data_IF_678291831546
#
_entry.id   IF_678291831546
#
_cell.length_a   1.000
_cell.length_b   1.000
_cell.length_c   1.000
_cell.angle_alpha   90.00
_cell.angle_beta   90.00
_cell.angle_gamma   90.00
#
_symmetry.space_group_name_H-M   'P 1'
#
loop_
_entity.id
_entity.type
_entity.pdbx_description
1 polymer ?
#
# COMPACT_ATOMS: atom_id res chain seq x y z
N UNK A 1 13.58 -14.97 3.76
CA UNK A 1 13.79 -15.24 2.59
C UNK A 1 12.26 -14.62 1.22
N UNK A 2 12.78 -13.38 1.04
CA UNK A 2 11.61 -12.28 0.10
C UNK A 2 11.91 -13.07 -1.11
N UNK A 3 10.63 -13.67 -0.77
CA UNK A 3 10.11 -14.22 -2.20
C UNK A 3 9.64 -12.56 -3.02
N UNK A 4 10.47 -12.83 -4.41
CA UNK A 4 10.26 -12.09 -4.95
C UNK A 4 9.35 -12.50 -6.14
N UNK A 5 7.86 -12.08 -6.04
CA UNK A 5 6.50 -12.61 -7.15
C UNK A 5 6.95 -11.39 -8.25
N UNK A 6 7.04 -12.27 -9.05
CA UNK A 6 7.24 -11.98 -10.69
C UNK A 6 6.50 -11.12 -10.84
N UNK A 7 6.61 -9.49 -11.59
CA UNK A 7 5.20 -8.64 -12.11
C UNK A 7 5.29 -9.18 -13.34
N UNK A 8 3.75 -9.71 -13.38
CA UNK A 8 3.46 -10.44 -14.36
C UNK A 8 3.07 -9.09 -15.55
N UNK A 9 4.05 -8.89 -16.93
CA UNK A 9 3.46 -8.07 -17.70
C UNK A 9 2.44 -8.86 -19.00
N UNK A 10 1.45 -8.14 -19.51
CA UNK A 10 0.95 -8.21 -20.39
C UNK A 10 1.57 -7.35 -22.02
N UNK A 11 1.25 -7.29 -23.16
CA UNK A 11 1.67 -6.70 -24.26
C UNK A 11 0.52 -6.69 -25.31
N UNK A 12 0.23 -5.56 -25.58
CA UNK A 12 -1.00 -5.52 -26.72
C UNK A 12 -0.42 -5.20 -27.93
N UNK A 13 -1.08 -5.35 -28.77
CA UNK A 13 -0.78 -4.84 -30.37
C UNK A 13 -1.24 -3.41 -30.35
N UNK A 14 -0.93 -2.45 -30.88
CA UNK A 14 -1.17 -1.44 -31.27
C UNK A 14 -1.72 -1.29 -32.85
N UNK A 15 -3.24 -1.37 -32.99
CA UNK A 15 -3.72 -1.60 -33.93
C UNK A 15 -3.59 -0.16 -34.88
N UNK A 16 -3.43 1.13 -34.70
CA UNK A 16 -3.58 2.24 -34.82
C UNK A 16 -1.85 2.23 -36.05
N UNK A 17 -0.67 1.87 -35.53
CA UNK A 17 0.30 1.69 -36.38
C UNK A 17 0.71 0.56 -37.13
N UNK A 18 0.44 -0.79 -36.04
CA UNK A 18 0.56 -2.27 -37.35
C UNK A 18 -0.44 -2.36 -38.02
N UNK A 19 -1.89 -1.80 -38.02
CA UNK A 19 -2.63 -2.01 -39.07
C UNK A 19 -2.54 -1.51 -40.29
N UNK A 20 -1.63 -0.12 -40.33
CA UNK A 20 -1.22 0.57 -41.44
C UNK A 20 -0.12 -0.29 -42.23
N UNK A 21 0.55 -0.90 -41.45
CA UNK A 21 2.08 -1.49 -42.27
C UNK A 21 1.51 -2.99 -42.29
N UNK A 22 0.73 -3.84 -42.05
CA UNK A 22 0.44 -5.44 -41.69
C UNK A 22 -0.91 -5.64 -41.46
N UNK A 23 -1.75 -4.82 -42.21
CA UNK A 23 -3.60 -4.80 -41.76
C UNK A 23 -3.88 -6.45 -42.40
N UNK A 24 -3.05 -7.36 -42.93
CA UNK A 24 -3.70 -8.47 -43.57
C UNK A 24 -3.15 -9.43 -42.79
N UNK A 25 -2.02 -9.27 -41.72
CA UNK A 25 -1.37 -10.05 -40.72
C UNK A 25 -2.19 -9.35 -39.58
N UNK A 26 -2.70 -8.76 -39.48
CA UNK A 26 -3.09 -8.46 -38.19
C UNK A 26 -4.26 -9.35 -37.30
N UNK A 27 -4.69 -10.13 -37.59
CA UNK A 27 -4.98 -11.53 -37.02
C UNK A 27 -3.85 -12.72 -36.47
N UNK A 28 -2.82 -12.76 -37.15
CA UNK A 28 -2.41 -13.88 -36.72
C UNK A 28 -0.90 -12.80 -35.70
N UNK A 29 -0.75 -11.66 -36.00
CA UNK A 29 -0.03 -10.58 -34.82
C UNK A 29 -1.10 -10.47 -33.73
N UNK A 30 -2.32 -10.57 -33.45
CA UNK A 30 -2.79 -10.92 -31.99
C UNK A 30 -2.54 -12.13 -31.71
N UNK A 31 -2.93 -13.41 -32.07
CA UNK A 31 -2.76 -14.51 -31.79
C UNK A 31 -1.20 -14.76 -31.36
N UNK A 32 -0.53 -14.23 -32.04
CA UNK A 32 1.21 -14.47 -31.93
C UNK A 32 1.39 -13.82 -30.08
N UNK A 33 0.92 -12.06 -29.91
CA UNK A 33 0.78 -11.51 -29.13
C UNK A 33 0.23 -11.92 -27.68
N UNK A 34 -0.72 -12.75 -27.91
CA UNK A 34 -1.74 -13.97 -26.81
C UNK A 34 -1.08 -14.94 -26.36
N UNK A 35 -0.18 -15.17 -26.90
CA UNK A 35 1.00 -16.53 -27.08
C UNK A 35 2.25 -16.07 -26.07
N UNK A 36 2.59 -14.82 -26.08
CA UNK A 36 3.86 -14.41 -25.59
C UNK A 36 3.99 -14.54 -23.95
N UNK A 37 5.07 -15.59 -23.69
CA UNK A 37 5.92 -15.80 -22.30
C UNK A 37 6.48 -14.37 -22.14
N UNK A 38 6.65 -14.40 -20.65
CA UNK A 38 7.18 -13.52 -20.10
C UNK A 38 8.62 -13.00 -20.09
N UNK A 39 8.81 -14.22 -20.95
CA UNK A 39 10.59 -14.03 -21.51
C UNK A 39 10.52 -13.46 -22.89
N UNK A 40 9.42 -13.56 -23.64
CA UNK A 40 9.17 -13.04 -24.99
C UNK A 40 9.02 -11.10 -24.42
N UNK A 41 7.91 -11.01 -24.36
CA UNK A 41 8.24 -9.81 -23.64
C UNK A 41 9.13 -8.92 -23.00
N UNK A 42 9.53 -9.53 -22.14
CA UNK A 42 11.50 -8.80 -21.63
C UNK A 42 12.22 -9.08 -23.03
N UNK A 43 12.55 -9.78 -23.91
CA UNK A 43 13.31 -9.50 -24.90
C UNK A 43 12.71 -8.87 -25.90
N UNK A 44 11.52 -8.50 -26.20
CA UNK A 44 11.06 -6.99 -27.20
C UNK A 44 10.95 -5.81 -26.37
N UNK A 45 11.08 -5.98 -25.15
CA UNK A 45 10.99 -4.60 -24.33
C UNK A 45 12.64 -4.36 -24.31
N UNK A 46 13.51 -4.98 -24.56
CA UNK A 46 15.25 -4.62 -24.27
C UNK A 46 15.42 -4.25 -25.90
N UNK A 47 14.98 -4.38 -26.48
CA UNK A 47 15.00 -4.74 -28.32
C UNK A 47 14.55 -3.28 -29.20
N UNK A 48 15.01 -2.59 -29.52
CA UNK A 48 14.84 -1.52 -30.66
C UNK A 48 14.03 -2.03 -31.72
N UNK A 49 14.46 -3.84 -32.04
CA UNK A 49 13.28 -4.15 -33.21
C UNK A 49 13.17 -5.85 -32.58
N UNK A 50 12.18 -6.19 -32.89
CA UNK A 50 11.78 -7.59 -32.92
C UNK A 50 10.97 -8.31 -33.51
N UNK A 51 11.52 -8.94 -34.28
CA UNK A 51 11.27 -9.54 -36.02
C UNK A 51 10.37 -10.76 -35.58
N UNK A 52 8.96 -11.08 -35.48
CA UNK A 52 8.12 -11.81 -35.20
C UNK A 52 8.23 -13.05 -36.43
N UNK A 53 7.82 -14.17 -36.42
CA UNK A 53 7.72 -15.03 -37.42
C UNK A 53 6.49 -15.84 -37.39
N UNK A 54 5.72 -15.20 -38.58
CA UNK A 54 4.18 -15.72 -38.85
C UNK A 54 4.19 -16.69 -39.76
N UNK A 55 3.40 -17.66 -39.39
CA UNK A 55 2.88 -18.51 -41.44
C UNK A 55 2.81 -17.44 -42.13
N UNK A 56 2.57 -16.30 -42.28
CA UNK A 56 2.34 -15.55 -43.44
C UNK A 56 2.68 -14.51 -44.12
N UNK A 57 4.51 -14.85 -43.14
CA UNK A 57 5.94 -14.39 -43.33
C UNK A 57 6.00 -13.46 -41.76
N UNK A 58 7.41 -12.93 -42.17
CA UNK A 58 7.91 -11.77 -40.80
C UNK A 58 7.39 -10.62 -40.59
N UNK A 59 7.03 -10.57 -39.36
CA UNK A 59 6.48 -9.29 -39.12
C UNK A 59 7.94 -8.45 -38.10
N UNK A 60 8.39 -6.99 -38.58
CA UNK A 60 9.53 -6.62 -38.05
C UNK A 60 8.67 -5.62 -36.76
N UNK A 61 8.32 -5.50 -35.46
CA UNK A 61 7.84 -4.85 -34.31
C UNK A 61 9.13 -3.80 -33.69
N UNK A 62 8.50 -2.48 -34.23
CA UNK A 62 9.43 -1.34 -32.99
C UNK A 62 8.10 -0.61 -32.12
N UNK A 63 9.20 -0.10 -31.18
CA UNK A 63 9.24 0.36 -30.03
C UNK A 63 8.09 1.80 -30.92
N UNK A 64 6.42 1.29 -30.43
CA UNK A 64 5.32 2.05 -30.62
C UNK A 64 4.15 1.21 -31.58
N UNK A 65 4.62 0.21 -31.87
CA UNK A 65 3.51 -1.01 -32.57
C UNK A 65 2.89 -2.07 -31.48
N UNK A 66 3.61 -1.60 -29.92
CA UNK A 66 3.26 -2.49 -29.23
C UNK A 66 2.73 -1.64 -27.85
N UNK A 67 2.00 -2.13 -26.87
CA UNK A 67 2.27 -1.44 -25.67
C UNK A 67 2.55 -2.73 -24.33
N UNK A 68 3.41 -2.68 -23.66
CA UNK A 68 3.71 -3.20 -22.27
C UNK A 68 3.00 -2.70 -21.35
N UNK A 69 2.13 -3.59 -20.56
CA UNK A 69 1.78 -2.70 -19.41
C UNK A 69 1.48 -4.12 -17.94
N UNK A 70 1.52 -3.87 -16.92
CA UNK A 70 2.01 -4.64 -15.79
C UNK A 70 0.08 -4.93 -15.44
N UNK A 71 0.17 -6.38 -15.17
CA UNK A 71 -0.95 -6.63 -14.21
C UNK A 71 -1.58 -6.43 -13.35
N UNK A 72 -2.32 -6.14 -12.89
CA UNK A 72 -2.69 -5.34 -11.42
C UNK A 72 -2.62 -6.93 -10.56
N UNK A 73 -1.73 -7.48 -9.75
CA UNK A 73 -1.05 -8.07 -8.73
C UNK A 73 -2.36 -7.89 -7.89
N UNK A 74 -3.19 -9.05 -7.12
CA UNK A 74 -4.05 -8.91 -6.46
C UNK A 74 -3.50 -8.24 -4.79
N UNK A 75 -3.55 -7.07 -4.17
CA UNK A 75 -2.92 -6.99 -2.96
C UNK A 75 -1.54 -5.90 -3.59
N UNK A 76 -0.78 -5.75 -4.46
CA UNK A 76 0.36 -4.85 -4.75
C UNK A 76 -0.11 -3.81 -5.71
N UNK A 77 0.07 -2.35 -5.57
CA UNK A 77 0.58 -1.19 -6.09
C UNK A 77 1.96 -1.53 -7.02
N UNK A 78 1.75 -1.50 -8.17
CA UNK A 78 2.62 -1.41 -9.24
C UNK A 78 2.74 -0.22 -10.02
N UNK A 79 3.70 0.38 -9.47
CA UNK A 79 4.46 1.62 -10.81
C UNK A 79 5.56 1.71 -11.25
N UNK A 80 5.52 2.12 -13.09
CA UNK A 80 6.67 1.91 -13.78
C UNK A 80 7.01 3.18 -14.40
N UNK A 81 8.26 3.64 -14.52
CA UNK A 81 8.89 4.98 -15.17
C UNK A 81 10.47 4.30 -15.95
N UNK A 82 9.96 4.47 -17.03
CA UNK A 82 11.07 3.84 -18.09
C UNK A 82 11.54 2.39 -17.72
N UNK A 83 12.54 2.46 -17.34
CA UNK A 83 12.99 0.97 -16.95
C UNK A 83 12.91 0.36 -15.91
N UNK A 84 12.39 1.48 -14.65
CA UNK A 84 12.11 0.67 -13.10
C UNK A 84 11.04 0.83 -13.14
N UNK A 85 10.70 -0.47 -12.40
CA UNK A 85 9.43 -0.76 -12.06
C UNK A 85 9.53 -1.07 -10.21
N UNK A 86 8.38 -0.70 -9.76
CA UNK A 86 8.40 -0.71 -8.63
C UNK A 86 7.28 -1.19 -8.01
N UNK A 87 7.26 -2.14 -7.08
CA UNK A 87 5.59 -3.14 -6.15
C UNK A 87 5.74 -3.15 -4.94
N UNK A 88 4.83 -2.09 -4.54
CA UNK A 88 4.40 -2.10 -3.16
C UNK A 88 3.29 -3.40 -2.97
N UNK A 89 3.97 -3.96 -1.71
CA UNK A 89 2.54 -4.95 -0.91
C UNK A 89 1.27 -3.64 -0.32
N UNK A 90 0.31 -3.46 -0.54
CA UNK A 90 -0.84 -2.84 -0.32
C UNK A 90 -1.57 -4.08 0.89
N UNK A 91 -0.83 -5.07 1.28
CA UNK A 91 -2.49 -6.05 2.27
C UNK A 91 -1.71 -5.53 3.46
N UNK A 92 -2.78 -4.65 4.05
CA UNK A 92 -2.79 -4.80 5.62
C UNK A 92 -3.31 -5.67 6.38
N UNK A 93 -2.08 -6.66 7.07
CA UNK A 93 -2.49 -7.32 7.93
C UNK A 93 -2.85 -6.79 9.21
N UNK A 94 -3.81 -7.57 10.42
CA UNK A 94 -3.83 -7.41 11.43
C UNK A 94 -2.60 -7.16 12.72
N UNK A 95 -1.22 -7.05 11.92
CA UNK A 95 -0.64 -6.37 12.79
C UNK A 95 0.17 -5.06 12.53
N UNK A 96 -0.20 -4.99 11.20
CA UNK A 96 0.15 -3.75 10.99
C UNK A 96 -1.03 -2.86 11.17
N UNK A 97 -2.47 -3.11 11.24
CA UNK A 97 -3.35 -2.46 11.16
C UNK A 97 -2.96 -1.85 12.89
N UNK A 98 -3.14 -2.73 13.98
CA UNK A 98 -2.53 -2.20 15.39
C UNK A 98 -1.64 -1.65 15.41
N UNK A 99 -0.91 -1.68 14.36
CA UNK A 99 0.54 -0.87 14.82
C UNK A 99 0.08 0.93 14.24
N UNK A 100 -0.77 0.65 13.39
CA UNK A 100 -1.55 1.83 12.76
C UNK A 100 -2.94 2.71 13.93
N UNK A 101 -3.69 1.46 14.37
CA UNK A 101 -3.96 2.15 15.29
C UNK A 101 -2.94 3.07 16.75
N UNK A 102 -1.98 2.14 17.10
CA UNK A 102 -0.87 2.56 18.27
C UNK A 102 -0.19 4.11 17.57
N UNK A 103 -0.10 3.51 16.27
CA UNK A 103 0.83 5.56 15.84
C UNK A 103 -0.64 6.49 15.88
N UNK A 104 -1.45 6.26 15.39
CA UNK A 104 -2.01 7.19 15.39
C UNK A 104 -2.72 7.30 17.27
N UNK A 105 -2.70 6.72 17.91
CA UNK A 105 -3.02 7.10 19.34
C UNK A 105 -1.65 7.87 20.45
N UNK A 106 -0.51 7.65 19.59
CA UNK A 106 0.75 8.38 20.10
C UNK A 106 0.08 9.87 19.63
N UNK A 107 -0.27 10.08 18.19
CA UNK A 107 -0.12 11.51 17.19
C UNK A 107 -0.98 12.19 18.13
N UNK A 108 -2.38 11.35 18.72
CA UNK A 108 -4.17 12.39 19.20
C UNK A 108 -3.25 12.49 20.41
N UNK A 109 -2.20 11.71 21.42
CA UNK A 109 -1.89 12.12 22.95
C UNK A 109 -1.05 13.79 22.52
N UNK A 110 -0.38 13.34 21.53
CA UNK A 110 0.99 14.01 21.91
C UNK A 110 0.39 15.81 21.80
N UNK A 111 -0.77 15.16 20.35
CA UNK A 111 -1.77 16.87 20.34
C UNK A 111 -2.53 17.25 21.82
N UNK A 112 -2.76 16.67 22.54
CA UNK A 112 -3.69 16.73 23.60
C UNK A 112 -2.17 16.94 24.60
N UNK A 113 -1.51 16.65 25.07
CA UNK A 113 -0.19 17.53 25.67
C UNK A 113 -0.06 18.58 25.08
N UNK A 114 0.22 19.10 24.46
CA UNK A 114 0.46 19.88 23.38
C UNK A 114 -0.42 21.24 23.80
N UNK A 115 -1.98 20.84 23.33
CA UNK A 115 -3.00 21.99 23.62
C UNK A 115 -3.30 22.11 25.24
N UNK A 116 -3.06 21.17 26.41
CA UNK A 116 -2.97 21.08 27.61
C UNK A 116 -1.68 21.75 28.13
N UNK A 117 -0.66 22.78 27.10
CA UNK A 117 0.59 23.23 27.56
C UNK A 117 1.67 22.89 28.58
N UNK A 118 1.16 20.98 28.48
CA UNK A 118 2.34 20.27 28.90
C UNK A 118 3.57 20.55 28.51
N UNK A 119 4.58 20.58 29.09
CA UNK A 119 6.45 20.26 28.87
C UNK A 119 6.87 19.12 27.79
N UNK A 120 7.51 19.31 27.23
CA UNK A 120 8.14 17.87 26.24
C UNK A 120 8.33 16.39 27.31
N UNK A 121 9.25 17.35 28.48
CA UNK A 121 9.60 16.53 29.51
C UNK A 121 8.71 15.81 30.48
N UNK A 122 7.16 16.05 30.56
CA UNK A 122 6.62 16.09 31.31
C UNK A 122 5.79 14.39 31.10
N UNK A 123 5.70 14.02 32.48
CA UNK A 123 5.08 12.60 32.58
C UNK A 123 3.85 12.56 32.80
N UNK A 124 2.89 11.48 31.82
CA UNK A 124 1.59 11.92 31.93
C UNK A 124 0.91 10.09 32.53
N UNK A 125 -0.26 10.37 32.72
CA UNK A 125 -1.18 9.58 32.76
C UNK A 125 -2.32 9.44 31.58
N UNK A 126 -2.42 8.07 30.89
CA UNK A 126 -3.17 8.30 29.65
C UNK A 126 -4.42 7.45 29.94
N UNK A 127 -6.05 7.79 29.74
CA UNK A 127 -6.94 7.27 29.80
C UNK A 127 -7.77 7.00 28.58
N UNK A 128 -7.35 5.82 27.47
CA UNK A 128 -8.24 5.93 26.62
C UNK A 128 -9.48 5.11 26.39
N UNK A 129 -10.73 5.10 25.25
CA UNK A 129 -11.92 4.99 25.27
C UNK A 129 -11.59 3.41 24.98
N UNK A 130 -12.27 2.39 25.50
CA UNK A 130 -12.91 1.15 25.00
C UNK A 130 -13.55 0.86 23.63
N UNK A 131 -12.90 1.10 22.70
CA UNK A 131 -13.05 1.13 21.14
C UNK A 131 -12.83 -0.21 20.70
N UNK A 132 -13.44 -1.01 19.81
CA UNK A 132 -12.09 -2.56 20.06
C UNK A 132 -11.06 -2.48 18.89
N UNK A 133 -10.74 -1.79 17.92
CA UNK A 133 -9.33 -1.36 17.41
C UNK A 133 -8.75 -0.68 18.74
N UNK A 134 -9.00 -0.39 19.72
CA UNK A 134 -8.03 0.39 20.54
C UNK A 134 -7.57 -0.82 21.64
N UNK A 135 -8.31 -1.26 22.01
CA UNK A 135 -8.05 -2.76 22.86
C UNK A 135 -7.56 -3.52 22.10
N UNK A 136 -7.54 -4.27 20.68
CA UNK A 136 -7.33 -4.90 20.08
C UNK A 136 -5.81 -4.94 20.23
N UNK A 137 -5.19 -3.01 19.87
CA UNK A 137 -3.91 -2.73 19.26
C UNK A 137 -3.26 -2.77 21.18
N UNK A 138 -3.67 -2.65 21.91
CA UNK A 138 -3.09 -2.26 23.22
C UNK A 138 -3.11 -3.43 23.91
N UNK A 139 -3.75 -4.31 23.81
CA UNK A 139 -4.36 -5.63 24.77
C UNK A 139 -3.87 -6.92 24.52
N UNK A 140 -3.47 -7.94 24.64
CA UNK A 140 -3.31 -9.54 24.54
C UNK A 140 -1.49 -9.14 24.43
N UNK A 141 -1.26 -10.10 23.35
CA UNK A 141 0.10 -10.91 23.01
C UNK A 141 0.03 -9.93 21.86
N UNK A 142 1.65 -9.87 22.40
CA UNK A 142 2.65 -8.71 21.08
C UNK A 142 1.90 -7.14 21.18
N UNK A 143 1.35 -6.79 22.11
CA UNK A 143 0.58 -5.74 22.40
C UNK A 143 1.53 -3.58 21.77
N UNK A 144 1.07 -2.80 21.57
CA UNK A 144 1.70 -1.65 21.59
C UNK A 144 1.79 -1.17 22.75
N UNK A 145 0.74 -1.39 23.73
CA UNK A 145 0.74 -0.72 25.06
C UNK A 145 2.11 0.19 25.58
N UNK A 146 3.54 -0.91 25.56
CA UNK A 146 4.38 -0.13 26.03
C UNK A 146 5.38 1.00 24.76
N UNK A 147 5.09 0.73 23.31
CA UNK A 147 5.39 1.53 22.34
C UNK A 147 4.44 2.96 22.90
N UNK A 148 3.19 2.82 22.99
CA UNK A 148 2.34 4.60 23.25
C UNK A 148 2.88 4.97 24.23
N UNK A 149 3.05 4.07 25.64
CA UNK A 149 3.53 5.00 26.68
C UNK A 149 5.21 5.36 26.68
N UNK A 150 6.15 4.53 26.13
CA UNK A 150 7.61 5.19 25.42
C UNK A 150 7.54 6.57 24.91
N UNK A 151 6.83 6.53 23.21
CA UNK A 151 6.54 7.38 22.55
C UNK A 151 5.99 8.91 22.88
N UNK A 152 4.97 8.84 24.41
CA UNK A 152 4.32 9.35 24.69
C UNK A 152 4.58 10.31 26.32
N UNK A 153 5.84 9.70 26.41
CA UNK A 153 6.42 9.66 28.15
C UNK A 153 5.56 9.53 28.92
N UNK A 154 4.23 8.51 28.87
CA UNK A 154 3.02 8.08 29.64
C UNK A 154 3.81 6.92 31.11
N UNK A 155 3.86 6.94 32.08
CA UNK A 155 3.63 6.10 33.17
C UNK A 155 2.78 5.42 32.98
N UNK A 156 1.70 5.80 32.67
CA UNK A 156 0.40 4.25 32.83
C UNK A 156 -0.71 5.12 31.63
N UNK A 157 -0.54 3.28 31.05
CA UNK A 157 -1.96 3.89 29.82
C UNK A 157 -2.69 3.05 30.20
N UNK A 158 -4.24 3.50 30.28
CA UNK A 158 -5.41 2.53 30.87
C UNK A 158 -6.34 2.84 29.44
N UNK A 159 -6.92 1.28 29.73
CA UNK A 159 -8.20 1.61 28.61
C UNK A 159 -9.77 1.68 29.83
N UNK A 160 -10.57 2.42 29.15
CA UNK A 160 -11.52 2.45 30.32
C UNK A 160 -13.23 2.65 29.22
N UNK A 161 -14.41 2.10 30.13
CA UNK A 161 -15.45 2.62 29.63
C UNK A 161 -15.78 4.19 29.11
N UNK A 162 -16.88 4.55 28.31
CA UNK A 162 -16.70 6.07 28.29
C UNK A 162 -17.29 6.72 29.20
N UNK A 163 -18.30 6.00 30.22
CA UNK A 163 -18.77 6.43 31.39
C UNK A 163 -18.04 6.41 32.71
N UNK A 164 -17.13 5.76 32.42
CA UNK A 164 -15.81 6.15 33.74
C UNK A 164 -14.46 7.61 33.59
N UNK A 165 -14.82 7.90 32.12
CA UNK A 165 -14.32 8.68 31.48
C UNK A 165 -14.62 10.46 31.58
N UNK A 166 -14.71 10.84 33.06
CA UNK A 166 -15.07 12.31 33.19
C UNK A 166 -13.92 13.07 33.02
N UNK A 167 -14.35 14.19 32.35
CA UNK A 167 -13.02 15.01 32.03
C UNK A 167 -12.26 14.85 30.92
N UNK A 168 -12.60 13.86 29.77
CA UNK A 168 -11.31 13.35 28.72
C UNK A 168 -12.36 14.37 27.86
N UNK A 169 -11.05 14.57 26.68
CA UNK A 169 -11.62 15.46 25.37
C UNK A 169 -12.20 14.26 24.46
N UNK A 170 -12.82 14.63 23.28
CA UNK A 170 -13.29 13.95 22.34
C UNK A 170 -12.23 14.45 21.12
N UNK A 171 -11.40 13.82 21.16
CA UNK A 171 -10.62 13.74 19.77
C UNK A 171 -11.56 12.94 18.14
N UNK A 172 -10.38 13.43 16.93
CA UNK A 172 -11.60 13.01 15.81
C UNK A 172 -10.31 11.64 15.75
N UNK A 173 -11.72 10.58 15.74
CA UNK A 173 -11.14 9.42 15.10
C UNK A 173 -11.09 8.76 13.73
N UNK A 174 -10.42 7.66 13.10
CA UNK A 174 -11.09 6.96 11.93
C UNK A 174 -12.57 6.90 11.57
N UNK A 175 -12.26 7.53 10.10
CA UNK A 175 -13.96 7.64 9.33
C UNK A 175 -14.70 8.60 10.24
N UNK A 176 -14.52 9.50 10.90
CA UNK A 176 -15.34 10.70 11.28
C UNK A 176 -15.77 10.57 13.02
N UNK A 177 -15.54 9.09 12.89
CA UNK A 177 -16.13 9.16 14.11
C UNK A 177 -15.08 10.12 15.43
N UNK A 178 -15.18 9.62 16.51
CA UNK A 178 -14.34 10.13 17.74
C UNK A 178 -14.33 9.32 18.94
N UNK A 179 -13.22 9.49 19.03
CA UNK A 179 -12.63 8.63 20.91
C UNK A 179 -12.20 9.83 21.40
N UNK A 180 -12.70 9.16 23.15
CA UNK A 180 -12.26 10.03 24.22
C UNK A 180 -10.66 9.30 24.53
N UNK A 181 -10.16 10.39 24.85
CA UNK A 181 -8.92 10.26 25.97
C UNK A 181 -8.48 11.62 26.77
N UNK A 182 -8.12 10.80 27.81
CA UNK A 182 -7.78 12.05 28.68
C UNK A 182 -6.53 11.65 29.11
N UNK A 183 -5.70 13.06 29.21
CA UNK A 183 -4.26 13.07 30.04
C UNK A 183 -3.91 13.94 31.16
N UNK A 184 -3.63 13.31 31.59
CA UNK A 184 -3.27 14.20 33.13
C UNK A 184 -1.63 14.13 33.41
N UNK A 185 -1.39 15.20 34.03
CA UNK A 185 0.31 15.16 34.74
C UNK A 185 0.33 14.44 35.91
#
# INVERSE_FOLDING_TARGET
>A
MMTIKMITKKIKPMFKTLGKKYGRQMKEISSAFANFTQKDISAIERSEEYTLSLPSGDVVLQKGDYEISSEDMPGWLVATEGALTLALDIQITDDLRREGTARELVNRIQNLRKDSGFEVTDRISVTVEAKEDVVRSLEGENNFSDYVCAQTLANSLVIAQPSEMEGAEEVEWEDGKTLKIKVER
#
